data_IF_532221857143
#
_entry.id   IF_532221857143
#
_cell.length_a   1.000
_cell.length_b   1.000
_cell.length_c   1.000
_cell.angle_alpha   90.00
_cell.angle_beta   90.00
_cell.angle_gamma   90.00
#
_symmetry.space_group_name_H-M   'P 1'
#
loop_
_entity.id
_entity.type
_entity.pdbx_description
1 polymer ?
#
# COMPACT_ATOMS: atom_id res chain seq x y z
N UNK A 1 18.98 -6.13 -14.33
CA UNK A 1 17.91 -6.34 -13.81
C UNK A 1 17.51 -5.62 -12.72
N UNK A 2 16.24 -5.26 -12.32
CA UNK A 2 16.10 -4.59 -11.73
C UNK A 2 15.72 -5.23 -10.28
N UNK A 3 15.40 -4.87 -9.56
CA UNK A 3 15.58 -5.57 -8.23
C UNK A 3 14.23 -5.48 -7.73
N UNK A 4 13.38 -6.56 -6.95
CA UNK A 4 12.09 -6.44 -6.86
C UNK A 4 11.60 -5.61 -5.81
N UNK A 5 10.85 -5.17 -6.02
CA UNK A 5 10.37 -4.20 -5.43
C UNK A 5 9.43 -3.57 -4.21
N UNK A 6 9.29 -4.97 -4.01
CA UNK A 6 8.90 -5.68 -2.31
C UNK A 6 9.72 -6.77 -1.39
N UNK A 7 9.44 -6.63 -0.38
CA UNK A 7 10.34 -7.79 0.36
C UNK A 7 8.75 -8.94 0.51
N UNK A 8 8.16 -8.92 -0.23
CA UNK A 8 6.96 -9.75 -0.11
C UNK A 8 7.68 -10.46 -1.31
N UNK A 9 8.36 -11.90 -1.37
CA UNK A 9 8.32 -12.86 -2.33
C UNK A 9 6.99 -13.77 -2.19
N UNK A 10 6.44 -13.74 -3.62
CA UNK A 10 5.47 -14.30 -3.68
C UNK A 10 5.78 -15.75 -3.61
N UNK A 11 4.79 -16.59 -3.13
CA UNK A 11 4.91 -17.76 -2.92
C UNK A 11 3.68 -18.39 -3.76
N UNK A 12 4.26 -19.13 -5.29
CA UNK A 12 3.39 -19.40 -5.77
C UNK A 12 2.40 -21.11 -5.56
N UNK A 13 3.40 -21.69 -4.30
CA UNK A 13 2.82 -23.00 -3.81
C UNK A 13 1.42 -22.45 -3.00
N UNK A 14 0.87 -21.25 -2.63
CA UNK A 14 -0.01 -20.52 -2.02
C UNK A 14 -1.10 -20.03 -2.65
N UNK A 15 -1.06 -20.38 -4.28
CA UNK A 15 -1.72 -19.31 -5.61
C UNK A 15 -1.44 -18.15 -5.99
N UNK A 16 -2.15 -17.91 -7.04
CA UNK A 16 -2.09 -16.45 -7.24
C UNK A 16 -3.42 -15.89 -7.26
N UNK A 17 -3.50 -14.55 -7.09
CA UNK A 17 -4.37 -13.64 -6.90
C UNK A 17 -4.70 -12.62 -8.07
N UNK A 18 -5.30 -12.98 -9.21
CA UNK A 18 -5.09 -12.02 -10.09
C UNK A 18 -6.10 -10.71 -9.55
N UNK A 19 -5.66 -9.31 -9.58
CA UNK A 19 -6.58 -8.38 -9.01
C UNK A 19 -6.44 -7.62 -10.41
N UNK A 20 -8.13 -7.17 -11.02
CA UNK A 20 -8.12 -6.71 -12.28
C UNK A 20 -8.41 -5.26 -11.30
N UNK A 21 -8.73 -3.87 -12.19
CA UNK A 21 -9.37 -3.22 -12.00
C UNK A 21 -11.16 -3.17 -11.30
N UNK A 22 -11.86 -3.95 -12.11
CA UNK A 22 -13.05 -4.01 -11.38
C UNK A 22 -12.90 -4.87 -9.93
N UNK A 23 -12.09 -5.99 -9.77
CA UNK A 23 -11.73 -6.22 -8.15
C UNK A 23 -11.59 -5.11 -7.38
N UNK A 24 -10.42 -4.68 -8.02
CA UNK A 24 -9.32 -3.58 -7.23
C UNK A 24 -10.42 -2.14 -6.77
N UNK A 25 -11.61 -1.97 -7.40
CA UNK A 25 -12.84 -1.10 -7.26
C UNK A 25 -13.50 -1.66 -5.88
N UNK A 26 -13.83 -2.45 -5.98
CA UNK A 26 -14.98 -3.31 -4.90
C UNK A 26 -14.31 -3.44 -3.99
N UNK A 27 -13.04 -3.95 -3.85
CA UNK A 27 -12.46 -4.00 -2.62
C UNK A 27 -12.00 -2.00 -2.02
N UNK A 28 -11.65 -2.03 -3.17
CA UNK A 28 -11.54 0.25 -2.14
C UNK A 28 -12.96 0.11 -1.41
N UNK A 29 -14.27 0.22 -2.14
CA UNK A 29 -15.26 0.38 -1.46
C UNK A 29 -15.72 -0.13 -0.47
N UNK A 30 -15.13 -1.76 -0.48
CA UNK A 30 -15.28 -2.38 0.74
C UNK A 30 -14.76 -2.13 2.03
N UNK A 31 -13.01 -1.64 1.43
CA UNK A 31 -12.70 -0.97 2.50
C UNK A 31 -12.76 0.59 2.82
N UNK A 32 -13.69 1.06 2.54
CA UNK A 32 -13.93 2.93 2.43
C UNK A 32 -14.89 2.37 3.79
N UNK A 33 -16.00 1.30 3.24
CA UNK A 33 -17.17 1.22 3.96
C UNK A 33 -16.76 0.54 5.41
N UNK A 34 -15.99 -0.20 5.85
CA UNK A 34 -15.39 -0.72 6.80
C UNK A 34 -14.74 0.38 7.82
N UNK A 35 -13.96 1.20 7.15
CA UNK A 35 -13.35 2.64 7.64
C UNK A 35 -14.73 3.45 8.53
N UNK A 36 -15.51 3.71 7.25
CA UNK A 36 -16.50 4.87 7.80
C UNK A 36 -17.59 4.21 8.61
N UNK A 37 -17.74 2.96 8.95
CA UNK A 37 -18.76 2.21 9.85
C UNK A 37 -18.02 2.49 11.76
N UNK A 38 -16.86 2.80 11.47
CA UNK A 38 -15.87 2.48 12.57
C UNK A 38 -14.86 3.42 13.01
N UNK A 39 -14.89 4.34 12.00
CA UNK A 39 -13.78 5.45 12.50
C UNK A 39 -14.20 6.69 11.26
N UNK A 40 -13.76 7.80 11.97
CA UNK A 40 -14.07 9.06 11.07
C UNK A 40 -12.95 9.37 10.60
N UNK A 41 -12.07 8.99 9.65
CA UNK A 41 -10.74 10.13 9.90
C UNK A 41 -11.18 11.43 9.24
N UNK A 42 -10.46 12.32 9.74
CA UNK A 42 -10.51 13.85 8.61
C UNK A 42 -9.37 13.93 7.67
N UNK A 43 -8.21 13.04 7.22
CA UNK A 43 -7.57 13.35 5.93
C UNK A 43 -7.20 11.46 5.70
N UNK A 44 -6.38 11.03 4.67
CA UNK A 44 -6.45 9.84 4.10
C UNK A 44 -5.09 10.24 3.72
N UNK A 45 -4.21 9.39 4.63
CA UNK A 45 -2.76 9.38 3.74
C UNK A 45 -1.88 8.05 3.22
N UNK A 46 -1.68 7.78 2.32
CA UNK A 46 -0.65 6.75 1.31
C UNK A 46 0.40 6.57 1.37
N UNK A 47 0.66 5.47 1.70
CA UNK A 47 2.16 5.15 1.49
C UNK A 47 2.82 5.06 0.10
N UNK A 48 3.83 5.79 -0.07
CA UNK A 48 4.09 5.62 -1.41
C UNK A 48 5.04 4.52 -1.82
N UNK A 49 5.37 3.72 -2.54
CA UNK A 49 4.82 4.12 -3.80
C UNK A 49 3.80 3.71 -4.23
N UNK A 50 3.65 2.42 -3.95
CA UNK A 50 2.34 1.65 -4.03
C UNK A 50 0.87 1.55 -3.34
N UNK A 51 1.11 2.40 -2.02
CA UNK A 51 -0.22 2.42 -1.37
C UNK A 51 -0.46 3.82 -1.90
N UNK A 52 -0.40 5.01 -2.81
CA UNK A 52 -0.82 5.72 -3.42
C UNK A 52 -1.81 5.34 -3.50
N UNK A 53 -2.11 4.50 -4.92
CA UNK A 53 -3.08 3.72 -5.69
C UNK A 53 -4.25 3.90 -5.00
N UNK A 54 -4.35 2.33 -3.84
CA UNK A 54 -5.53 2.20 -3.06
C UNK A 54 -5.81 3.55 -1.75
N UNK A 55 -4.80 4.11 -1.38
CA UNK A 55 -4.48 5.28 -0.71
C UNK A 55 -6.03 6.44 -1.44
N UNK A 56 -5.35 7.10 -2.48
CA UNK A 56 -6.13 7.76 -3.15
C UNK A 56 -7.58 7.45 -3.84
N UNK A 57 -8.05 5.81 -3.96
CA UNK A 57 -9.38 5.81 -4.18
C UNK A 57 -10.14 5.51 -3.21
N UNK A 58 -9.71 5.21 -1.63
CA UNK A 58 -10.64 5.42 -0.63
C UNK A 58 -10.65 6.53 -0.34
N UNK A 59 -9.19 7.54 -0.44
CA UNK A 59 -10.14 9.00 -0.20
C UNK A 59 -10.97 9.32 -0.94
N UNK A 60 -11.02 9.22 -2.21
CA UNK A 60 -12.33 9.68 -3.07
C UNK A 60 -13.74 9.06 -2.74
N UNK A 61 -13.63 7.83 -2.29
CA UNK A 61 -14.63 7.44 -1.70
C UNK A 61 -15.35 7.77 -1.14
N UNK A 62 -14.35 8.50 0.33
CA UNK A 62 -14.66 8.43 2.25
C UNK A 62 -14.68 10.19 1.32
N UNK A 63 -14.76 10.99 0.84
CA UNK A 63 -14.91 12.44 0.39
C UNK A 63 -13.92 13.21 1.19
N UNK A 64 -12.41 12.94 1.01
CA UNK A 64 -11.23 13.29 2.18
C UNK A 64 -10.49 13.67 1.54
N UNK A 65 -9.78 14.73 2.00
CA UNK A 65 -8.15 14.99 1.62
C UNK A 65 -7.46 13.81 1.54
N UNK A 66 -6.61 13.62 0.51
CA UNK A 66 -5.55 12.76 0.48
C UNK A 66 -4.21 13.33 0.56
N UNK A 67 -2.96 12.89 1.30
CA UNK A 67 -1.57 13.38 1.08
C UNK A 67 -0.43 11.85 1.31
N UNK A 68 0.45 11.92 0.79
CA UNK A 68 1.39 10.64 1.10
C UNK A 68 2.31 10.54 1.74
N UNK A 69 3.40 9.45 2.22
CA UNK A 69 4.53 9.87 2.38
C UNK A 69 5.16 8.74 2.20
N UNK A 70 5.98 8.70 1.63
CA UNK A 70 7.61 8.06 1.51
C UNK A 70 8.17 7.06 2.33
N UNK A 71 7.77 6.20 2.24
CA UNK A 71 8.84 4.87 3.38
C UNK A 71 9.49 3.96 2.14
N UNK A 72 10.38 4.26 2.13
CA UNK A 72 11.54 3.04 0.77
C UNK A 72 12.29 2.41 1.86
N UNK A 73 12.81 1.01 1.31
CA UNK A 73 13.85 0.27 1.79
C UNK A 73 14.94 0.84 0.72
N UNK A 74 14.32 1.39 -0.53
CA UNK A 74 15.82 1.95 -1.33
C UNK A 74 15.62 3.11 -1.17
N UNK A 75 17.30 3.43 -1.08
CA UNK A 75 18.12 4.35 -0.75
C UNK A 75 18.92 4.94 -2.11
N UNK A 76 19.05 3.82 -3.10
CA UNK A 76 19.47 4.78 -4.51
C UNK A 76 18.82 3.41 -5.20
N UNK A 77 19.36 3.63 -6.61
CA UNK A 77 18.88 2.13 -8.00
C UNK A 77 19.57 1.21 -7.53
N UNK A 78 20.78 1.42 -6.77
CA UNK A 78 21.47 -0.21 -6.67
C UNK A 78 21.37 -0.74 -4.79
N UNK A 79 21.02 0.73 -4.06
CA UNK A 79 21.33 -0.04 -2.95
C UNK A 79 20.26 0.09 -1.71
N UNK A 80 19.54 -1.44 -1.84
CA UNK A 80 18.29 -1.64 -0.55
C UNK A 80 19.13 -2.14 1.06
N UNK A 81 18.57 -1.13 1.85
CA UNK A 81 18.33 -1.08 2.68
C UNK A 81 17.71 -2.57 3.69
N UNK A 82 18.60 -2.94 4.62
CA UNK A 82 17.29 -4.11 4.88
C UNK A 82 16.01 -3.41 6.04
N UNK A 83 16.21 -2.46 6.70
CA UNK A 83 14.92 -1.85 7.37
C UNK A 83 14.67 -0.61 6.33
N UNK A 84 13.28 -0.17 5.82
CA UNK A 84 12.62 0.60 5.47
C UNK A 84 12.52 2.30 6.31
N UNK A 85 13.26 3.03 5.69
CA UNK A 85 13.53 4.53 6.13
C UNK A 85 12.13 5.63 5.77
N UNK A 86 11.94 6.40 6.51
CA UNK A 86 11.07 7.83 5.60
C UNK A 86 12.15 8.69 5.10
N UNK A 87 11.05 8.88 3.85
CA UNK A 87 12.23 9.81 2.60
C UNK A 87 11.18 11.17 2.73
N UNK A 88 11.61 12.48 3.26
CA UNK A 88 10.98 13.61 3.12
C UNK A 88 10.51 13.87 4.34
N UNK A 89 9.56 15.05 4.12
CA UNK A 89 8.70 15.11 5.44
C UNK A 89 7.15 14.44 5.24
N UNK A 90 6.97 14.08 6.46
CA UNK A 90 5.54 13.43 6.66
C UNK A 90 4.00 15.16 6.64
N UNK A 91 3.29 15.33 5.78
CA UNK A 91 2.41 15.88 5.74
C UNK A 91 2.26 16.74 6.44
N UNK A 92 2.36 17.84 6.78
CA UNK A 92 2.01 19.30 7.83
C UNK A 92 0.62 19.06 8.67
N UNK A 93 -0.37 19.13 6.96
CA UNK A 93 -1.74 19.35 7.05
C UNK A 93 -2.47 18.04 8.04
N UNK A 94 -2.09 17.07 8.64
CA UNK A 94 -2.31 15.54 9.38
C UNK A 94 -2.66 16.51 10.91
N UNK A 95 -1.75 17.29 11.12
CA UNK A 95 -1.82 17.83 12.46
C UNK A 95 -3.04 18.22 13.23
N UNK A 96 -3.32 17.65 14.30
CA UNK A 96 -4.21 17.70 15.23
C UNK A 96 -5.48 17.18 14.04
N UNK A 97 -5.11 16.15 13.48
CA UNK A 97 -6.20 15.13 12.41
C UNK A 97 -6.32 14.17 12.76
N UNK A 98 -7.47 13.26 12.95
CA UNK A 98 -7.21 11.59 12.54
C UNK A 98 -7.46 11.58 11.44
N UNK A 99 -6.10 10.50 11.26
CA UNK A 99 -5.58 10.01 9.87
C UNK A 99 -5.76 8.84 9.72
N UNK A 100 -6.34 8.17 8.48
CA UNK A 100 -6.29 6.95 8.10
C UNK A 100 -5.11 6.57 6.94
N UNK A 101 -4.10 5.50 7.86
CA UNK A 101 -2.93 5.62 7.08
C UNK A 101 -3.37 4.50 5.75
N UNK A 102 -2.87 4.51 4.67
CA UNK A 102 -3.42 3.22 3.58
C UNK A 102 -2.01 2.53 3.03
N UNK A 103 -2.02 1.91 3.04
CA UNK A 103 -0.78 0.54 2.11
C UNK A 103 -1.61 -0.20 0.91
N UNK A 104 -0.64 -0.87 0.07
CA UNK A 104 -1.50 -2.05 -0.57
C UNK A 104 -1.19 -3.32 -0.20
N UNK A 105 -0.28 -3.50 0.74
CA UNK A 105 -0.55 -4.86 0.98
C UNK A 105 0.81 -4.48 2.71
N UNK A 106 0.18 -5.78 3.48
CA UNK A 106 0.92 -5.32 4.63
C UNK A 106 1.34 -7.01 5.07
N UNK A 107 2.76 -7.38 5.20
CA UNK A 107 3.24 -8.50 5.83
C UNK A 107 3.78 -8.46 7.05
N UNK A 108 5.24 -7.83 7.74
CA UNK A 108 5.18 -7.70 9.06
C UNK A 108 4.91 -6.48 9.40
N UNK A 109 4.18 -5.45 9.13
CA UNK A 109 3.95 -3.99 9.61
C UNK A 109 4.97 -2.80 9.47
N UNK A 110 6.72 -3.33 9.03
CA UNK A 110 7.71 -2.64 9.88
C UNK A 110 6.88 -1.27 8.74
N UNK A 111 6.94 -1.09 7.09
CA UNK A 111 6.25 0.56 6.43
C UNK A 111 5.46 1.05 7.42
N UNK A 112 4.03 0.33 7.51
CA UNK A 112 2.90 1.01 8.22
C UNK A 112 3.74 1.76 9.62
N UNK A 113 3.98 1.13 10.60
CA UNK A 113 4.92 1.26 11.83
C UNK A 113 5.98 2.75 11.79
N UNK A 114 6.76 2.52 10.66
CA UNK A 114 7.21 3.73 10.71
C UNK A 114 6.70 5.17 9.90
N UNK A 115 5.76 5.03 9.00
CA UNK A 115 4.50 5.66 8.54
C UNK A 115 4.22 6.17 9.81
N UNK A 116 3.29 5.49 10.77
CA UNK A 116 2.65 6.01 12.06
C UNK A 116 3.82 7.03 13.03
N UNK A 117 5.09 6.31 12.93
CA UNK A 117 5.14 7.12 13.77
C UNK A 117 6.09 8.37 13.18
N UNK A 118 6.29 8.61 11.81
CA UNK A 118 6.15 9.95 11.57
C UNK A 118 5.21 11.13 11.59
N UNK A 119 4.25 10.47 11.28
CA UNK A 119 2.64 11.01 11.12
C UNK A 119 2.59 11.30 12.65
N UNK A 120 2.88 10.80 14.13
CA UNK A 120 2.82 10.96 15.39
C UNK A 120 3.85 11.96 15.64
N UNK A 121 4.69 12.16 14.69
CA UNK A 121 5.93 13.24 15.38
C UNK A 121 5.23 14.31 14.50
N UNK A 122 4.46 14.67 13.66
CA UNK A 122 4.16 15.84 13.22
C UNK A 122 3.13 16.46 14.07
N UNK A 123 2.02 15.33 15.05
CA UNK A 123 1.32 15.74 15.81
C UNK A 123 -0.31 15.51 15.15
N UNK A 124 -0.32 14.48 14.59
CA UNK A 124 -1.57 13.70 14.52
C UNK A 124 -1.96 13.25 15.71
N UNK A 125 -3.62 13.79 15.65
CA UNK A 125 -3.78 13.41 17.06
C UNK A 125 -4.85 11.79 17.28
N UNK A 126 -5.01 11.09 16.10
CA UNK A 126 -5.46 10.26 16.15
C UNK A 126 -5.43 9.07 14.76
N UNK A 127 -4.04 8.07 14.74
CA UNK A 127 -3.92 7.41 13.71
C UNK A 127 -4.49 6.00 13.47
N UNK A 128 -5.43 5.45 12.55
CA UNK A 128 -5.71 4.11 11.96
C UNK A 128 -5.34 3.42 11.04
N UNK A 129 -4.46 2.26 10.68
CA UNK A 129 -4.12 1.75 9.51
C UNK A 129 -5.23 1.39 8.55
N UNK A 130 -5.11 0.92 7.51
CA UNK A 130 -5.81 0.24 6.44
C UNK A 130 -4.75 -0.31 5.27
N UNK A 131 -5.47 -1.23 4.67
CA UNK A 131 -4.74 -1.94 3.82
C UNK A 131 -5.58 -2.43 2.76
N UNK A 132 -5.55 -3.18 1.78
CA UNK A 132 -5.93 -3.49 0.24
C UNK A 132 -6.10 -5.02 0.53
N UNK A 133 -4.71 -5.49 1.26
CA UNK A 133 -4.30 -6.79 0.99
C UNK A 133 -3.54 -7.06 2.80
N UNK A 134 -4.15 -8.04 3.14
CA UNK A 134 -3.43 -8.83 4.82
C UNK A 134 -2.66 -9.99 4.04
N UNK A 135 -0.73 -10.07 4.17
CA UNK A 135 -0.91 -11.14 3.64
C UNK A 135 0.65 -11.75 4.90
N UNK A 136 0.37 -11.37 6.08
CA UNK A 136 1.58 -11.80 7.02
C UNK A 136 0.94 -11.27 8.43
N UNK A 137 1.76 -11.80 9.42
CA UNK A 137 1.17 -11.54 10.92
C UNK A 137 0.83 -10.33 11.46
N UNK A 138 1.26 -9.14 10.72
CA UNK A 138 1.09 -8.13 10.99
C UNK A 138 -0.47 -8.05 10.80
N UNK A 139 -1.41 -7.23 11.95
CA UNK A 139 -2.81 -6.91 12.41
C UNK A 139 -3.26 -5.11 11.54
N UNK A 140 -3.55 -4.81 10.23
CA UNK A 140 -3.62 -3.55 9.96
C UNK A 140 -5.02 -3.47 10.72
N UNK A 141 -5.47 -1.94 11.48
CA UNK A 141 -7.03 -1.79 11.74
C UNK A 141 -8.35 -2.22 11.22
N UNK A 142 -7.79 -1.58 9.63
CA UNK A 142 -8.70 -2.29 8.58
C UNK A 142 -7.92 -3.10 7.41
N UNK A 143 -8.54 -4.03 6.26
CA UNK A 143 -8.15 -4.89 5.21
C UNK A 143 -9.11 -4.96 4.50
N UNK A 144 -9.14 -4.91 3.22
CA UNK A 144 -10.27 -5.77 2.52
C UNK A 144 -10.41 -7.08 2.29
N UNK A 145 -9.24 -7.42 1.67
CA UNK A 145 -8.91 -9.40 1.54
C UNK A 145 -7.66 -9.80 2.62
N UNK A 146 -7.78 -10.66 3.48
CA UNK A 146 -7.33 -11.52 4.16
C UNK A 146 -6.42 -12.37 3.00
N UNK A 147 -5.20 -12.81 2.63
CA UNK A 147 -4.66 -13.92 1.42
C UNK A 147 -3.10 -14.43 2.12
N UNK A 148 -2.65 -15.39 1.56
CA UNK A 148 -1.76 -15.91 1.51
C UNK A 148 -0.98 -15.65 0.43
N UNK A 149 -1.71 -15.65 -0.70
CA UNK A 149 -1.87 -16.04 -2.31
C UNK A 149 -0.72 -15.02 -2.80
N UNK A 150 0.36 -14.86 -3.89
CA UNK A 150 0.72 -13.99 -4.39
C UNK A 150 -0.38 -13.32 -4.99
N UNK A 151 -0.21 -11.81 -5.16
CA UNK A 151 -0.64 -10.96 -5.19
C UNK A 151 -0.77 -10.75 -6.79
N UNK A 152 -0.87 -10.47 -7.93
CA UNK A 152 -0.48 -9.27 -9.10
C UNK A 152 -1.79 -8.13 -9.20
N UNK A 153 -1.13 -6.94 -9.28
CA UNK A 153 -1.60 -5.83 -9.15
C UNK A 153 -2.23 -5.25 -10.50
N UNK A 154 -3.04 -4.75 -10.42
CA UNK A 154 -3.36 -4.07 -11.89
C UNK A 154 -2.68 -3.34 -12.42
N UNK A 155 -2.29 -2.38 -12.01
CA UNK A 155 -1.43 -1.08 -12.02
C UNK A 155 -0.04 -1.02 -12.48
N UNK A 156 0.56 -2.25 -12.02
CA UNK A 156 1.70 -3.07 -12.21
C UNK A 156 2.26 -4.27 -12.59
N UNK A 157 0.51 -4.66 -13.26
CA UNK A 157 1.09 -6.15 -14.23
C UNK A 157 1.97 -6.01 -15.11
N UNK A 158 1.90 -4.97 -16.04
CA UNK A 158 2.67 -4.53 -16.77
C UNK A 158 3.91 -3.26 -17.21
N UNK A 159 4.51 -3.20 -17.33
CA UNK A 159 6.05 -1.88 -17.47
C UNK A 159 6.17 -1.69 -19.23
N UNK A 160 6.66 -0.14 -19.10
CA UNK A 160 6.91 0.22 -20.51
C UNK A 160 8.28 -0.22 -21.03
N UNK A 161 8.56 -1.16 -21.61
CA UNK A 161 10.31 -1.59 -22.18
C UNK A 161 9.87 -1.35 -23.60
N UNK A 162 11.09 0.10 -23.75
CA UNK A 162 10.93 0.56 -24.97
C UNK A 162 9.46 1.36 -25.33
N UNK A 163 8.93 1.62 -26.31
CA UNK A 163 7.70 1.30 -26.57
C UNK A 163 6.66 0.46 -26.93
N UNK A 164 7.11 -0.52 -25.79
CA UNK A 164 5.73 -1.48 -25.45
C UNK A 164 5.73 -1.46 -24.42
N UNK A 165 4.59 -2.19 -24.15
CA UNK A 165 3.90 -2.78 -22.38
C UNK A 165 4.33 -4.43 -22.80
N UNK A 166 4.76 -4.73 -21.91
CA UNK A 166 5.36 -5.98 -21.09
C UNK A 166 4.76 -6.50 -20.04
N UNK A 167 5.45 -7.77 -19.85
CA UNK A 167 4.72 -8.60 -18.06
C UNK A 167 5.59 -7.44 -17.33
N UNK A 168 5.45 -7.47 -16.48
CA UNK A 168 6.89 -6.92 -15.30
C UNK A 168 7.18 -8.24 -14.92
N UNK A 169 8.41 -7.85 -14.82
CA UNK A 169 9.37 -9.17 -14.73
C UNK A 169 9.04 -9.81 -13.17
N UNK A 170 8.59 -8.56 -12.27
CA UNK A 170 8.92 -8.99 -11.02
C UNK A 170 7.18 -10.21 -10.76
N UNK A 171 6.39 -10.82 -11.86
CA UNK A 171 5.10 -11.88 -11.97
C UNK A 171 5.80 -12.76 -13.10
N UNK A 172 7.33 -13.21 -13.47
CA UNK A 172 7.61 -14.11 -14.11
C UNK A 172 7.43 -15.27 -13.20
N UNK A 173 6.24 -16.16 -13.80
CA UNK A 173 5.81 -17.52 -13.15
C UNK A 173 4.78 -17.44 -12.99
N UNK A 174 4.20 -15.51 -12.61
CA UNK A 174 2.78 -16.02 -11.61
C UNK A 174 1.74 -15.82 -12.88
N UNK A 175 2.04 -15.25 -13.94
CA UNK A 175 1.26 -14.66 -14.76
C UNK A 175 0.90 -16.33 -16.09
N UNK A 176 -0.29 -16.30 -16.17
CA UNK A 176 -0.74 -17.51 -17.14
C UNK A 176 -0.12 -16.94 -18.50
N UNK A 177 0.19 -18.35 -19.36
CA UNK A 177 1.50 -17.63 -20.43
C UNK A 177 0.08 -17.60 -21.63
#
# INVERSE_FOLDING_TARGET
MMPARSNYAPDPSKGVLLVDWPLFGELSRALALKVARAYQPDVVVGIATAGVVPGAAVAAILDLPFHSILVSRRYSADTIRETPAVFGAAPADVRNKRVLVVDETCSSGATIRLAVGALVNVGAKEIQTAVSFKTGSFVPDYHALATESAIVLPWDREILVGDELRPNPKYEGLLPV
#
